data_IF_289625783334
#
_entry.id   IF_289625783334
#
_cell.length_a   1.000
_cell.length_b   1.000
_cell.length_c   1.000
_cell.angle_alpha   90.00
_cell.angle_beta   90.00
_cell.angle_gamma   90.00
#
_symmetry.space_group_name_H-M   'P 1'
#
loop_
_entity.id
_entity.type
_entity.pdbx_description
1 polymer ?
#
# COMPACT_ATOMS: atom_id res chain seq x y z
N UNK A 1 -20.79 16.30 3.40
CA UNK A 1 -20.01 16.32 4.44
C UNK A 1 -19.80 14.72 4.25
N UNK A 2 -18.11 14.24 3.92
CA UNK A 2 -17.77 12.93 4.09
C UNK A 2 -17.74 12.63 5.27
N UNK A 3 -18.51 11.26 5.95
CA UNK A 3 -18.53 11.06 7.05
C UNK A 3 -17.53 10.11 7.27
N UNK A 4 -16.73 10.30 8.76
CA UNK A 4 -15.48 9.90 9.57
C UNK A 4 -16.01 8.36 9.59
N UNK A 5 -15.36 7.40 9.22
CA UNK A 5 -15.52 5.90 10.06
C UNK A 5 -14.27 4.81 9.99
N UNK A 6 -13.75 4.36 10.38
CA UNK A 6 -13.17 4.35 11.42
C UNK A 6 -11.64 3.00 11.41
N UNK A 7 -10.51 3.50 11.73
CA UNK A 7 -9.50 3.00 11.76
C UNK A 7 -9.38 2.96 13.96
N UNK A 8 -10.17 1.88 13.98
CA UNK A 8 -9.58 1.11 15.36
C UNK A 8 -8.82 0.30 15.38
N UNK A 9 -7.68 1.15 15.11
CA UNK A 9 -6.35 0.38 15.40
C UNK A 9 -5.52 0.84 15.89
N UNK A 10 -5.22 0.23 17.56
CA UNK A 10 -3.78 1.06 18.56
C UNK A 10 -3.03 1.56 17.43
N UNK A 11 -2.69 2.89 17.11
CA UNK A 11 -1.49 3.45 16.61
C UNK A 11 -0.09 3.04 18.04
N UNK A 12 0.33 2.15 17.61
CA UNK A 12 1.79 1.45 18.26
C UNK A 12 2.67 2.83 17.31
N UNK A 13 2.82 3.97 17.36
CA UNK A 13 3.73 4.96 17.19
C UNK A 13 5.12 3.80 17.05
N UNK A 14 5.58 4.31 15.97
CA UNK A 14 7.25 4.21 15.61
C UNK A 14 7.72 5.61 16.51
N UNK A 15 8.63 5.37 17.13
CA UNK A 15 9.39 6.00 17.89
C UNK A 15 10.09 7.35 17.04
N UNK A 16 10.54 8.58 17.68
CA UNK A 16 10.45 9.75 16.84
C UNK A 16 11.26 10.34 15.72
N UNK A 17 11.28 9.25 14.68
CA UNK A 17 12.13 9.63 13.59
C UNK A 17 11.19 8.86 12.34
N UNK A 18 10.24 8.64 12.24
CA UNK A 18 9.66 8.47 10.84
C UNK A 18 8.18 8.73 10.94
N UNK A 19 7.38 9.65 10.46
CA UNK A 19 5.65 10.29 10.91
C UNK A 19 5.12 9.27 9.35
N UNK A 20 5.10 7.90 9.69
CA UNK A 20 3.89 7.42 9.12
C UNK A 20 2.67 8.45 9.16
N UNK A 21 2.22 9.22 7.57
CA UNK A 21 1.13 9.72 7.54
C UNK A 21 0.06 8.52 7.35
N UNK A 22 -1.01 8.18 8.11
CA UNK A 22 -1.91 7.73 7.62
C UNK A 22 -3.14 8.50 6.59
N UNK A 23 -3.34 9.19 7.30
CA UNK A 23 -4.34 10.24 6.16
C UNK A 23 -3.93 10.40 4.74
N UNK A 24 -2.19 10.85 4.61
CA UNK A 24 -1.88 11.21 3.25
C UNK A 24 -2.03 9.43 2.79
N UNK A 25 -1.67 8.41 3.35
CA UNK A 25 -1.71 7.86 2.52
C UNK A 25 -2.93 6.93 1.35
N UNK A 26 -4.10 6.91 2.44
CA UNK A 26 -5.50 7.21 2.15
C UNK A 26 -5.94 8.01 1.06
N UNK A 27 -5.61 9.80 1.20
CA UNK A 27 -5.32 10.53 -0.02
C UNK A 27 -4.74 10.16 -1.26
N UNK A 28 -3.31 10.10 -1.44
CA UNK A 28 -3.06 9.24 -2.25
C UNK A 28 -3.16 8.27 -2.78
N UNK A 29 -3.87 7.31 -1.91
CA UNK A 29 -4.29 6.22 -2.76
C UNK A 29 -5.77 6.37 -3.47
N UNK A 30 -6.75 7.02 -2.96
CA UNK A 30 -7.95 7.53 -3.19
C UNK A 30 -7.26 8.23 -4.95
N UNK A 31 -6.40 9.20 -4.71
CA UNK A 31 -6.14 9.98 -6.04
C UNK A 31 -5.53 9.21 -7.58
N UNK A 32 -4.66 8.02 -6.96
CA UNK A 32 -4.16 7.49 -7.63
C UNK A 32 -4.95 6.54 -8.35
N UNK A 33 -6.12 5.99 -7.51
CA UNK A 33 -6.95 4.93 -8.35
C UNK A 33 -7.93 5.74 -8.95
N UNK A 34 -7.75 7.28 -9.29
CA UNK A 34 -9.20 8.30 -9.84
C UNK A 34 -10.40 8.06 -9.00
N UNK A 35 -10.39 7.30 -7.95
CA UNK A 35 -11.83 7.32 -7.37
C UNK A 35 -12.18 8.61 -6.65
N UNK A 36 -13.79 9.10 -7.00
CA UNK A 36 -14.26 10.62 -6.71
C UNK A 36 -14.57 10.20 -5.21
N UNK A 37 -14.88 9.15 -4.54
CA UNK A 37 -15.47 8.71 -3.32
C UNK A 37 -14.36 7.17 -2.89
N UNK A 38 -13.47 7.40 -2.24
CA UNK A 38 -12.99 5.73 -1.08
C UNK A 38 -14.15 5.73 -0.17
N UNK A 39 -15.06 4.52 -0.25
CA UNK A 39 -16.03 4.32 0.56
C UNK A 39 -15.49 3.39 1.95
N UNK A 40 -14.05 2.69 1.43
CA UNK A 40 -13.50 1.79 2.47
C UNK A 40 -12.40 1.80 2.42
N UNK A 41 -11.78 2.03 3.43
CA UNK A 41 -9.93 1.88 3.50
C UNK A 41 -9.84 1.21 5.22
N UNK A 42 -9.60 -0.39 5.21
CA UNK A 42 -9.04 -0.91 5.68
C UNK A 42 -7.70 -2.07 5.34
N UNK A 43 -7.09 -1.97 7.12
CA UNK A 43 -5.76 -2.67 7.17
C UNK A 43 -6.37 -4.51 7.27
N UNK A 44 -5.74 -4.95 6.13
CA UNK A 44 -6.10 -5.87 5.93
C UNK A 44 -4.77 -7.34 6.61
N UNK A 45 -3.58 -6.68 6.66
CA UNK A 45 -2.45 -7.54 7.38
C UNK A 45 -1.17 -6.51 7.97
N UNK A 46 -0.21 -7.28 8.67
CA UNK A 46 0.73 -7.24 8.48
C UNK A 46 1.88 -7.95 8.59
N UNK A 47 3.02 -7.34 7.90
CA UNK A 47 4.18 -8.69 7.92
C UNK A 47 5.15 -8.12 9.02
N UNK A 48 6.31 -8.37 8.99
CA UNK A 48 7.28 -7.44 9.79
C UNK A 48 7.91 -6.93 9.18
N UNK A 49 7.87 -6.40 8.14
CA UNK A 49 8.40 -5.10 7.33
C UNK A 49 7.69 -4.44 6.35
N UNK A 50 6.23 -4.84 6.50
CA UNK A 50 5.23 -4.31 5.53
C UNK A 50 3.45 -4.26 6.44
N UNK A 51 3.05 -3.26 5.82
CA UNK A 51 1.64 -3.29 6.29
C UNK A 51 0.89 -3.52 5.26
N UNK A 52 0.21 -4.22 5.07
CA UNK A 52 -0.93 -4.17 3.67
C UNK A 52 -2.72 -3.18 4.53
N UNK A 53 -2.83 -2.53 3.45
CA UNK A 53 -4.27 -2.27 3.70
C UNK A 53 -4.87 -2.15 2.40
N UNK A 54 -6.51 -2.74 2.58
CA UNK A 54 -6.99 -2.12 1.22
C UNK A 54 -8.12 -1.31 1.25
N UNK A 55 -8.27 -0.90 -0.22
CA UNK A 55 -8.79 0.43 -0.60
C UNK A 55 -10.09 -0.48 -1.53
N UNK A 56 -11.08 -0.19 -1.09
CA UNK A 56 -12.57 -0.33 -1.53
C UNK A 56 -13.25 0.59 -2.29
N UNK A 57 -13.52 0.67 -3.49
CA UNK A 57 -13.80 1.38 -4.74
C UNK A 57 -15.36 0.70 -4.50
N UNK A 58 -16.27 1.43 -4.94
CA UNK A 58 -17.98 0.93 -5.67
C UNK A 58 -18.25 -0.18 -6.31
N UNK A 59 -16.97 -0.19 -7.40
CA UNK A 59 -17.04 -1.82 -8.54
C UNK A 59 -15.26 -2.20 -8.35
N UNK A 60 -14.29 -2.14 -7.50
CA UNK A 60 -13.20 -2.63 -7.49
C UNK A 60 -12.40 -2.53 -6.50
N UNK A 61 -11.42 -3.19 -5.88
CA UNK A 61 -10.41 -3.17 -4.41
C UNK A 61 -9.17 -3.49 -4.88
N UNK A 62 -8.30 -2.56 -4.13
CA UNK A 62 -7.15 -1.80 -4.48
C UNK A 62 -5.81 -2.46 -3.19
N UNK A 63 -4.78 -2.96 -3.16
CA UNK A 63 -4.16 -3.41 -2.39
C UNK A 63 -3.04 -2.74 -2.24
N UNK A 64 -2.88 -1.89 -1.14
CA UNK A 64 -1.47 -1.06 -0.83
C UNK A 64 -0.70 -1.20 0.04
N UNK A 65 0.25 -1.41 0.05
CA UNK A 65 1.79 -1.89 0.72
C UNK A 65 2.79 -0.83 0.81
N UNK A 66 2.33 0.13 2.34
CA UNK A 66 3.87 0.21 2.89
C UNK A 66 4.55 -0.30 3.42
N UNK A 67 5.96 0.23 3.40
CA UNK A 67 7.04 -0.77 3.45
C UNK A 67 7.52 0.03 4.97
N UNK A 68 7.74 -0.14 6.37
CA UNK A 68 8.38 -0.54 7.11
C UNK A 68 10.07 0.18 6.95
N UNK A 69 10.35 1.18 7.45
CA UNK A 69 11.24 1.83 6.67
C UNK A 69 12.53 0.55 7.22
N UNK A 70 13.42 -0.14 6.90
CA UNK A 70 14.51 -1.10 6.74
C UNK A 70 15.21 -1.13 5.86
N UNK A 71 15.94 -0.39 5.68
CA UNK A 71 17.35 -0.52 4.39
C UNK A 71 17.15 0.71 3.53
N UNK A 72 18.47 0.82 2.24
CA UNK A 72 18.31 1.98 1.22
C UNK A 72 16.81 1.45 0.70
N UNK A 73 16.43 2.83 0.95
CA UNK A 73 15.22 3.44 0.62
C UNK A 73 15.11 3.10 -1.32
N UNK A 74 14.08 2.88 -2.09
CA UNK A 74 13.74 2.63 -3.55
C UNK A 74 14.30 1.46 -3.99
N UNK A 75 15.14 0.57 -3.57
CA UNK A 75 15.52 -0.46 -3.81
C UNK A 75 14.84 -1.74 -3.44
N UNK A 76 14.12 -1.62 -2.66
CA UNK A 76 12.80 -2.84 -2.21
C UNK A 76 12.19 -2.61 -3.11
N UNK A 77 10.96 -1.37 -3.23
CA UNK A 77 10.23 -1.15 -3.88
C UNK A 77 10.43 -1.24 -5.29
N UNK A 78 11.67 -1.37 -6.16
CA UNK A 78 12.21 -1.25 -7.30
C UNK A 78 12.34 -2.93 -7.52
N UNK A 79 12.62 -3.42 -6.37
CA UNK A 79 12.96 -5.12 -6.96
C UNK A 79 11.47 -5.68 -7.11
N UNK A 80 10.20 -5.30 -5.92
CA UNK A 80 9.23 -5.98 -5.83
C UNK A 80 8.83 -5.47 -7.39
N UNK A 81 8.28 -4.25 -7.39
CA UNK A 81 7.52 -4.47 -8.48
C UNK A 81 8.07 -4.65 -10.37
N UNK A 82 9.81 -4.65 -9.87
CA UNK A 82 10.36 -5.68 -10.86
C UNK A 82 10.06 -6.80 -11.07
N UNK A 83 9.69 -7.74 -9.81
CA UNK A 83 9.48 -9.00 -9.72
C UNK A 83 7.71 -9.44 -9.83
N UNK A 84 7.36 -8.49 -9.38
CA UNK A 84 5.68 -8.54 -10.18
C UNK A 84 5.22 -8.04 -11.51
N UNK A 85 6.39 -7.40 -12.60
CA UNK A 85 6.45 -7.52 -13.87
C UNK A 85 6.56 -8.55 -14.09
N UNK A 86 7.94 -9.49 -14.02
CA UNK A 86 8.59 -10.63 -14.62
C UNK A 86 7.44 -11.83 -14.43
N UNK A 87 7.14 -11.63 -13.34
CA UNK A 87 5.98 -12.91 -13.03
C UNK A 87 4.70 -12.65 -14.04
N UNK A 88 4.41 -11.64 -14.44
CA UNK A 88 3.25 -11.17 -15.26
C UNK A 88 3.74 -11.26 -16.86
N UNK A 89 4.75 -10.56 -17.15
CA UNK A 89 4.91 -10.21 -18.54
C UNK A 89 5.81 -11.36 -18.89
N UNK A 90 6.82 -12.19 -17.83
CA UNK A 90 7.71 -13.00 -19.24
C UNK A 90 7.12 -14.02 -18.19
N UNK A 91 6.62 -14.91 -17.41
CA UNK A 91 6.32 -15.96 -16.79
C UNK A 91 4.77 -16.21 -16.93
N UNK A 92 3.76 -15.52 -17.11
CA UNK A 92 2.73 -15.40 -17.36
C UNK A 92 1.71 -15.85 -16.29
N UNK A 93 2.54 -15.13 -15.13
CA UNK A 93 1.41 -16.12 -14.05
C UNK A 93 0.45 -14.71 -13.30
N UNK A 94 -0.59 -15.11 -12.73
CA UNK A 94 -1.24 -14.09 -12.01
C UNK A 94 -0.31 -13.24 -10.68
N UNK A 95 -0.21 -12.55 -11.34
CA UNK A 95 0.38 -11.09 -10.52
C UNK A 95 -0.45 -10.00 -10.56
N UNK A 96 -0.05 -9.36 -9.24
CA UNK A 96 -0.95 -7.96 -9.32
C UNK A 96 -0.14 -6.71 -10.05
N UNK A 97 -0.94 -6.08 -10.44
CA UNK A 97 -0.58 -4.80 -11.71
C UNK A 97 -0.33 -3.71 -10.64
N UNK A 98 0.55 -3.06 -10.54
CA UNK A 98 1.51 -2.04 -10.08
C UNK A 98 0.35 -0.97 -11.02
N UNK A 99 -0.18 -0.03 -9.97
CA UNK A 99 -0.76 1.05 -10.84
C UNK A 99 0.23 2.38 -10.27
N UNK A 100 0.55 2.63 -8.87
CA UNK A 100 1.10 3.88 -8.84
C UNK A 100 2.36 3.27 -7.74
N UNK A 101 3.71 3.88 -7.78
CA UNK A 101 4.92 3.10 -6.52
C UNK A 101 5.64 4.83 -6.01
N UNK A 102 5.52 5.09 -4.85
CA UNK A 102 6.89 5.83 -4.43
C UNK A 102 7.79 5.10 -3.87
N UNK A 103 9.28 5.10 -3.65
CA UNK A 103 10.71 4.61 -3.30
C UNK A 103 11.19 5.52 -2.39
N UNK A 104 10.87 6.81 -2.59
CA UNK A 104 11.44 8.12 -1.66
C UNK A 104 10.62 8.33 -0.20
N UNK A 105 11.43 7.98 0.66
CA UNK A 105 10.80 8.31 2.08
C UNK A 105 11.08 9.45 2.82
N UNK A 106 11.64 10.60 2.08
CA UNK A 106 12.50 11.74 2.37
C UNK A 106 11.02 12.97 2.22
N UNK A 107 11.31 13.87 2.59
CA UNK A 107 10.34 14.86 3.03
C UNK A 107 8.88 15.60 1.68
N UNK A 108 9.67 14.70 0.53
CA UNK A 108 8.82 14.73 -0.71
C UNK A 108 7.61 14.20 -0.78
N UNK A 109 7.78 12.78 0.33
CA UNK A 109 6.87 11.55 0.17
C UNK A 109 5.85 12.04 1.45
N UNK A 110 4.94 12.83 1.68
CA UNK A 110 4.19 12.98 2.85
C UNK A 110 3.28 11.80 3.45
N UNK A 111 3.67 10.69 2.95
CA UNK A 111 3.47 9.59 3.58
C UNK A 111 4.44 9.16 4.48
N UNK A 112 5.35 9.85 4.44
CA UNK A 112 6.50 9.30 5.40
C UNK A 112 7.15 7.78 5.15
N UNK A 113 6.06 7.07 4.05
CA UNK A 113 7.33 5.65 4.05
C UNK A 113 6.91 5.38 2.42
N UNK A 114 8.00 4.41 2.00
CA UNK A 114 7.75 3.67 0.80
C UNK A 114 6.19 3.34 0.41
N UNK A 115 5.65 2.94 -0.57
CA UNK A 115 4.93 2.30 -1.03
C UNK A 115 4.46 1.49 -2.17
N UNK A 116 3.78 0.50 -2.69
CA UNK A 116 3.17 0.36 -3.68
C UNK A 116 1.86 0.21 -3.80
N UNK A 117 0.70 0.60 -4.65
CA UNK A 117 -0.51 0.64 -5.21
C UNK A 117 -0.65 0.10 -6.41
N UNK A 118 -1.43 -1.52 -6.18
CA UNK A 118 -1.49 -2.55 -7.19
C UNK A 118 -3.18 -2.77 -6.72
N UNK A 119 -3.52 -3.50 -7.99
CA UNK A 119 -4.57 -4.62 -7.75
C UNK A 119 -4.78 -5.53 -6.41
N UNK A 120 -5.76 -5.80 -6.45
CA UNK A 120 -5.90 -6.70 -4.95
C UNK A 120 -5.94 -8.09 -5.79
N UNK A 121 -5.22 -8.78 -5.86
CA UNK A 121 -5.31 -10.48 -6.09
C UNK A 121 -6.44 -11.12 -5.09
N UNK A 122 -7.53 -12.03 -5.94
CA UNK A 122 -8.11 -12.81 -5.19
C UNK A 122 -7.10 -13.84 -5.02
N UNK A 123 -7.46 -15.16 -3.39
CA UNK A 123 -6.62 -15.62 -3.04
C UNK A 123 -6.90 -16.07 -1.31
N UNK A 124 -6.59 -17.02 -1.31
CA UNK A 124 -6.40 -17.76 0.41
C UNK A 124 -4.82 -18.04 0.29
N UNK A 125 -4.40 -17.40 1.83
CA UNK A 125 -3.10 -17.61 2.39
C UNK A 125 -3.26 -19.44 2.76
N UNK A 126 -2.42 -20.45 2.16
CA UNK A 126 -2.09 -21.24 2.34
C UNK A 126 -1.04 -21.50 3.66
N UNK A 127 -2.14 -22.07 4.79
CA UNK A 127 -1.81 -22.38 5.45
C UNK A 127 -0.86 -23.67 5.84
N UNK A 128 0.20 -23.91 6.33
CA UNK A 128 0.56 -24.91 6.35
C UNK A 128 0.33 -25.83 7.92
#
# INVERSE_FOLDING_TARGET
>A
MPSILKYIGSARQCTPLCPFNFPELQNVACIAVGARNCTEFAKIGEGPRTRTFSLTELRSSRQIIPFKHTGTPFLITASEVATLTFAREVLGLPAPDVFFRNGHADDRNPIGAEYIIMNKMGGVELVD
#
